data_IF_810388280217
#
_entry.id   IF_810388280217
#
_cell.length_a   1.000
_cell.length_b   1.000
_cell.length_c   1.000
_cell.angle_alpha   90.00
_cell.angle_beta   90.00
_cell.angle_gamma   90.00
#
_symmetry.space_group_name_H-M   'P 1'
#
loop_
_entity.id
_entity.type
_entity.pdbx_description
1 polymer ?
#
# COMPACT_ATOMS: atom_id res chain seq x y z
N UNK A 1 37.31 42.69 -29.09
CA UNK A 1 38.31 42.25 -28.20
C UNK A 1 37.30 42.07 -26.70
N UNK A 2 36.65 40.80 -26.34
CA UNK A 2 36.10 40.53 -25.24
C UNK A 2 36.24 39.06 -24.62
N UNK A 3 36.93 39.19 -23.72
CA UNK A 3 37.39 38.10 -22.75
C UNK A 3 36.37 36.82 -22.89
N UNK A 4 36.64 35.67 -22.93
CA UNK A 4 36.00 34.54 -22.48
C UNK A 4 36.66 33.91 -21.29
N UNK A 5 36.00 33.72 -20.18
CA UNK A 5 36.40 33.50 -18.73
C UNK A 5 36.12 32.10 -18.97
N UNK A 6 36.73 30.94 -19.14
CA UNK A 6 36.99 29.37 -19.04
C UNK A 6 36.19 28.94 -17.40
N UNK A 7 35.43 28.42 -17.79
CA UNK A 7 34.49 27.59 -16.38
C UNK A 7 35.57 26.37 -15.97
N UNK A 8 36.10 26.19 -15.09
CA UNK A 8 36.58 24.63 -14.32
C UNK A 8 36.11 23.76 -13.99
N UNK A 9 35.63 22.65 -14.66
CA UNK A 9 35.08 21.44 -14.06
C UNK A 9 35.75 20.88 -13.05
N UNK A 10 35.76 20.45 -11.75
CA UNK A 10 36.37 19.43 -11.10
C UNK A 10 35.60 18.04 -11.20
N UNK A 11 36.90 17.13 -11.61
CA UNK A 11 36.30 16.16 -11.98
C UNK A 11 36.73 15.31 -10.68
N UNK A 12 35.74 15.27 -9.60
CA UNK A 12 35.56 14.00 -8.37
C UNK A 12 35.65 12.70 -8.70
N UNK A 13 36.90 12.28 -8.29
CA UNK A 13 36.75 10.90 -8.32
C UNK A 13 35.92 10.00 -7.30
N UNK A 14 35.48 8.97 -7.70
CA UNK A 14 34.54 7.95 -6.68
C UNK A 14 34.97 7.58 -5.81
N UNK A 15 34.97 7.82 -4.80
CA UNK A 15 35.64 7.04 -3.40
C UNK A 15 34.48 6.29 -3.08
N UNK A 16 35.31 4.97 -2.92
CA UNK A 16 34.37 3.50 -2.63
C UNK A 16 33.47 3.67 -1.38
N UNK A 17 32.50 3.13 -1.90
CA UNK A 17 31.61 3.52 -0.26
C UNK A 17 31.15 1.77 -0.58
N UNK A 18 31.83 1.14 0.02
CA UNK A 18 31.56 -0.51 0.13
C UNK A 18 31.19 -0.32 1.48
N UNK A 19 30.71 0.46 2.26
CA UNK A 19 29.71 -0.10 3.37
C UNK A 19 28.38 0.20 3.62
N UNK A 20 27.70 1.28 2.87
CA UNK A 20 26.81 1.64 2.69
C UNK A 20 25.36 0.44 2.10
N UNK A 21 25.81 -0.46 1.39
CA UNK A 21 24.58 -1.72 0.99
C UNK A 21 24.78 -2.83 1.94
N UNK A 22 25.65 -2.46 2.13
CA UNK A 22 25.04 -3.90 3.72
C UNK A 22 24.18 -3.29 5.03
N UNK A 23 24.50 -2.12 5.35
CA UNK A 23 23.56 -1.57 6.31
C UNK A 23 22.08 -1.27 5.38
N UNK A 24 22.03 -1.17 4.31
CA UNK A 24 20.26 -0.83 3.95
C UNK A 24 19.84 -2.33 3.65
N UNK A 25 20.51 -3.41 3.20
CA UNK A 25 19.94 -4.54 2.75
C UNK A 25 19.61 -5.17 4.62
N UNK A 26 20.41 -4.86 5.52
CA UNK A 26 19.98 -4.98 6.86
C UNK A 26 19.48 -4.57 7.36
N UNK A 27 18.73 -3.70 7.29
CA UNK A 27 17.59 -2.63 7.78
C UNK A 27 16.17 -3.13 7.12
N UNK A 28 16.27 -3.12 5.81
CA UNK A 28 15.12 -3.69 4.54
C UNK A 28 14.77 -4.79 5.58
N UNK A 29 15.89 -6.18 5.96
CA UNK A 29 15.62 -7.62 6.47
C UNK A 29 14.87 -7.36 7.54
N UNK A 30 15.03 -6.37 8.70
CA UNK A 30 14.40 -6.31 9.98
C UNK A 30 13.27 -5.60 9.77
N UNK A 31 12.78 -4.71 8.79
CA UNK A 31 11.59 -3.94 8.75
C UNK A 31 10.79 -5.07 8.04
N UNK A 32 11.47 -6.25 7.17
CA UNK A 32 10.50 -7.08 6.60
C UNK A 32 10.08 -8.11 7.72
N UNK A 33 11.01 -8.06 8.50
CA UNK A 33 10.35 -9.34 9.13
C UNK A 33 9.71 -8.56 10.56
N UNK A 34 10.05 -7.63 10.92
CA UNK A 34 8.57 -6.83 11.55
C UNK A 34 7.42 -6.68 10.90
N UNK A 35 7.53 -6.32 10.06
CA UNK A 35 6.01 -5.89 9.32
C UNK A 35 5.64 -7.42 9.01
N UNK A 36 6.13 -8.87 8.92
CA UNK A 36 5.61 -10.03 8.66
C UNK A 36 5.47 -10.01 10.05
N UNK A 37 5.32 -9.98 11.57
CA UNK A 37 4.84 -10.00 12.53
C UNK A 37 3.88 -9.11 13.20
N UNK A 38 3.52 -7.97 12.18
CA UNK A 38 2.24 -7.13 12.50
C UNK A 38 1.39 -7.39 11.23
N UNK A 39 1.13 -8.30 10.55
CA UNK A 39 0.08 -9.10 9.71
C UNK A 39 -0.90 -9.71 10.60
N UNK A 40 -2.14 -9.53 10.23
CA UNK A 40 -2.52 -8.43 8.95
C UNK A 40 -3.08 -7.18 9.12
N UNK A 41 -2.40 -6.31 10.50
CA UNK A 41 -2.66 -5.06 10.58
C UNK A 41 -2.65 -4.09 9.09
N UNK A 42 -3.61 -3.09 9.54
CA UNK A 42 -3.61 -2.33 8.35
C UNK A 42 -2.42 -1.72 7.59
N UNK A 43 -1.43 -1.12 8.82
CA UNK A 43 -0.33 -0.80 8.21
C UNK A 43 0.75 -1.53 7.88
N UNK A 44 1.02 -2.60 8.28
CA UNK A 44 1.60 -3.92 7.88
C UNK A 44 1.46 -4.01 6.22
N UNK A 45 -0.10 -4.40 5.96
CA UNK A 45 -0.82 -4.64 4.75
C UNK A 45 -0.52 -3.35 3.50
N UNK A 46 -0.27 -1.96 4.38
CA UNK A 46 -0.11 -1.17 3.45
C UNK A 46 1.58 -1.48 3.19
N UNK A 47 2.53 -1.15 3.95
CA UNK A 47 4.08 -1.37 3.94
C UNK A 47 4.10 -2.34 2.73
N UNK A 48 3.93 -3.66 2.89
CA UNK A 48 3.79 -4.99 1.73
C UNK A 48 3.58 -4.39 0.51
N UNK A 49 2.50 -3.88 0.50
CA UNK A 49 1.60 -2.80 -1.07
C UNK A 49 3.14 -2.16 -1.90
N UNK A 50 3.37 -1.13 -0.70
CA UNK A 50 4.39 -0.05 -1.15
C UNK A 50 5.81 -0.96 -1.52
N UNK A 51 6.28 -1.49 -0.84
CA UNK A 51 7.12 -2.57 -1.22
C UNK A 51 7.13 -3.01 -2.62
N UNK A 52 6.06 -3.69 -2.97
CA UNK A 52 5.76 -4.57 -4.05
C UNK A 52 5.38 -3.39 -5.37
N UNK A 53 4.89 -2.57 -4.93
CA UNK A 53 4.78 -0.78 -6.27
C UNK A 53 6.43 -0.75 -6.57
N UNK A 54 7.40 -0.90 -5.39
CA UNK A 54 8.53 -0.25 -5.72
C UNK A 54 9.26 -1.34 -6.13
N UNK A 55 8.67 -2.80 -6.22
CA UNK A 55 9.68 -3.89 -6.69
C UNK A 55 9.12 -3.70 -8.58
N UNK A 56 7.99 -3.17 -8.70
CA UNK A 56 7.42 -3.13 -10.26
C UNK A 56 7.82 -1.60 -10.76
N UNK A 57 8.59 -1.07 -9.95
CA UNK A 57 9.02 0.64 -10.53
C UNK A 57 7.92 1.20 -10.54
N UNK A 58 6.90 1.17 -9.81
CA UNK A 58 6.36 2.38 -9.48
C UNK A 58 7.11 3.58 -8.23
N UNK A 59 6.63 4.77 -8.44
CA UNK A 59 7.39 5.57 -7.68
C UNK A 59 6.13 6.41 -6.41
N UNK A 60 6.19 5.83 -5.44
CA UNK A 60 4.90 6.72 -4.61
C UNK A 60 5.60 8.00 -4.60
N UNK A 61 4.51 8.45 -4.18
CA UNK A 61 4.06 9.59 -4.31
C UNK A 61 3.50 10.79 -2.70
N UNK A 62 3.04 9.46 -2.46
CA UNK A 62 2.25 9.36 -1.11
C UNK A 62 1.86 8.13 -0.37
N UNK A 63 1.89 8.25 1.24
CA UNK A 63 1.46 7.40 1.91
C UNK A 63 0.65 8.15 2.86
N UNK A 64 -0.38 7.87 3.26
CA UNK A 64 -0.96 8.04 4.37
C UNK A 64 -0.87 7.05 5.93
N UNK A 65 -0.33 7.92 6.95
CA UNK A 65 -0.05 7.25 8.04
C UNK A 65 -1.13 6.49 9.17
N UNK A 66 -1.47 5.22 8.97
CA UNK A 66 -2.42 4.38 9.71
C UNK A 66 -2.14 4.51 10.58
N UNK A 67 -1.25 4.62 11.78
CA UNK A 67 -1.36 5.27 13.04
C UNK A 67 -1.92 6.24 13.59
N UNK A 68 -1.85 7.78 13.08
CA UNK A 68 -2.70 8.82 12.96
C UNK A 68 -4.18 8.83 12.42
N UNK A 69 -4.53 7.32 11.50
CA UNK A 69 -5.58 7.90 10.84
C UNK A 69 -6.16 8.99 10.11
N UNK A 70 -4.48 9.87 9.51
CA UNK A 70 -4.83 10.92 8.75
C UNK A 70 -6.18 10.41 7.56
N UNK A 71 -7.00 11.74 7.43
CA UNK A 71 -7.75 11.62 6.03
C UNK A 71 -6.96 11.73 4.75
N UNK A 72 -7.35 10.88 4.04
CA UNK A 72 -6.92 10.92 2.61
C UNK A 72 -6.52 9.57 2.07
N UNK A 73 -6.17 9.27 0.69
CA UNK A 73 -5.26 8.05 0.04
C UNK A 73 -4.55 7.19 0.86
N UNK A 74 -4.82 6.33 0.81
CA UNK A 74 -4.05 5.90 1.70
C UNK A 74 -2.07 5.33 0.70
N UNK A 75 -2.49 5.22 -0.39
CA UNK A 75 -1.15 5.52 -1.15
C UNK A 75 -1.64 5.94 -2.32
N UNK A 76 -0.45 6.96 -2.88
CA UNK A 76 -0.43 7.35 -4.18
C UNK A 76 0.60 7.02 -4.89
N UNK A 77 0.58 6.44 -6.31
CA UNK A 77 1.76 6.50 -6.75
C UNK A 77 1.70 6.32 -8.44
N UNK A 78 2.52 6.42 -9.33
CA UNK A 78 3.00 6.87 -10.52
C UNK A 78 4.25 5.90 -11.28
N UNK A 79 3.93 5.43 -12.46
CA UNK A 79 5.06 4.89 -13.65
C UNK A 79 4.41 5.12 -14.71
N UNK A 80 5.39 5.90 -15.22
CA UNK A 80 5.46 6.18 -16.90
C UNK A 80 4.09 6.93 -16.64
N UNK A 81 3.04 7.17 -17.33
CA UNK A 81 1.95 7.84 -17.59
C UNK A 81 1.04 7.09 -16.62
N UNK A 82 1.09 5.94 -16.03
CA UNK A 82 0.21 5.71 -14.95
C UNK A 82 0.05 6.18 -13.66
N UNK A 83 -0.97 6.45 -12.67
CA UNK A 83 -1.35 7.50 -11.86
C UNK A 83 -2.18 6.24 -11.24
N UNK A 84 -1.72 5.38 -9.90
CA UNK A 84 -2.60 5.02 -9.27
C UNK A 84 -3.21 5.76 -7.56
N UNK A 85 -4.31 5.50 -6.77
CA UNK A 85 -4.61 5.45 -5.68
C UNK A 85 -5.24 4.57 -5.40
N UNK A 86 -4.82 3.91 -4.00
CA UNK A 86 -5.18 2.66 -3.17
C UNK A 86 -6.18 2.87 -1.99
N UNK A 87 -7.01 2.26 -1.56
CA UNK A 87 -7.27 2.16 -0.20
C UNK A 87 -7.42 0.93 0.07
N UNK A 88 -6.09 0.83 1.73
CA UNK A 88 -5.78 -0.24 2.33
C UNK A 88 -6.50 -0.74 3.14
N UNK A 89 -7.31 -1.87 3.29
CA UNK A 89 -7.43 -2.83 4.65
C UNK A 89 -6.87 -3.50 5.42
N UNK A 90 -6.59 -3.95 6.90
CA UNK A 90 -5.82 -5.42 7.51
C UNK A 90 -7.03 -6.24 7.39
N UNK A 91 -6.92 -6.71 8.59
CA UNK A 91 -8.13 -8.10 8.53
C UNK A 91 -8.50 -7.76 10.37
N UNK A 92 -9.90 -7.39 10.97
CA UNK A 92 -10.22 -7.16 11.80
C UNK A 92 -9.75 -8.17 13.23
N UNK A 93 -9.30 -7.73 14.20
CA UNK A 93 -8.78 -8.23 15.11
C UNK A 93 -10.08 -8.85 15.97
N UNK A 94 -9.40 -9.89 16.98
CA UNK A 94 -10.79 -10.21 17.83
C UNK A 94 -10.72 -9.88 19.13
N UNK A 95 -9.59 -8.69 19.31
CA UNK A 95 -9.43 -7.83 20.61
C UNK A 95 -9.55 -6.19 19.94
N UNK A 96 -9.94 -5.61 21.50
CA UNK A 96 -9.83 -3.76 21.09
C UNK A 96 -8.04 -3.66 21.11
N UNK A 97 -7.69 -2.56 20.24
CA UNK A 97 -6.43 -2.08 20.39
C UNK A 97 -6.02 -1.15 21.65
N UNK A 98 -7.34 -0.72 22.31
CA UNK A 98 -7.14 0.44 23.45
C UNK A 98 -6.90 -1.01 24.55
N UNK A 99 -5.27 -0.39 24.91
CA UNK A 99 -5.06 -1.19 26.10
C UNK A 99 -5.87 -1.75 27.31
N UNK A 100 -6.81 -0.43 27.97
CA UNK A 100 -7.84 -0.33 28.64
C UNK A 100 -8.65 -1.47 28.49
N UNK A 101 -9.06 -2.04 27.31
CA UNK A 101 -9.91 -3.34 26.95
C UNK A 101 -9.14 -4.23 26.56
N UNK A 102 -7.82 -4.57 26.75
CA UNK A 102 -6.88 -5.75 26.12
C UNK A 102 -7.45 -6.93 26.45
N UNK A 103 -7.97 -7.45 27.44
CA UNK A 103 -9.07 -8.37 28.08
C UNK A 103 -9.79 -8.78 27.62
N UNK A 104 -10.68 -7.80 26.87
CA UNK A 104 -12.07 -7.84 26.46
C UNK A 104 -11.84 -7.97 24.51
N UNK A 105 -13.19 -9.23 24.42
CA UNK A 105 -13.44 -9.69 23.29
C UNK A 105 -14.36 -8.71 22.36
N UNK A 106 -13.93 -8.74 21.14
CA UNK A 106 -15.36 -7.45 20.43
C UNK A 106 -16.15 -8.55 20.32
N UNK A 107 -17.55 -8.18 20.33
CA UNK A 107 -18.24 -9.19 19.55
C UNK A 107 -19.51 -9.21 18.65
N UNK A 108 -18.71 -8.51 18.04
CA UNK A 108 -18.85 -8.95 16.34
C UNK A 108 -17.31 -9.61 15.79
N UNK A 109 -17.83 -10.90 15.19
CA UNK A 109 -17.09 -11.61 14.44
C UNK A 109 -15.92 -11.39 13.20
N UNK A 110 -14.69 -11.21 13.27
CA UNK A 110 -13.89 -10.40 12.60
C UNK A 110 -14.17 -10.62 10.61
N UNK A 111 -15.08 -11.49 10.32
CA UNK A 111 -15.43 -11.57 9.03
C UNK A 111 -16.41 -11.15 8.93
N UNK A 112 -17.44 -10.30 9.65
CA UNK A 112 -18.57 -9.89 9.89
C UNK A 112 -17.86 -8.57 9.58
N UNK A 113 -17.20 -8.11 10.83
CA UNK A 113 -16.69 -6.04 10.25
C UNK A 113 -15.43 -6.51 9.05
N UNK A 114 -14.67 -7.46 8.22
CA UNK A 114 -14.31 -7.63 6.88
C UNK A 114 -14.83 -6.43 6.27
N UNK A 115 -16.33 -7.39 6.43
CA UNK A 115 -17.58 -7.28 5.36
C UNK A 115 -17.79 -5.59 5.60
N UNK A 116 -17.97 -5.37 6.72
CA UNK A 116 -17.55 -3.88 6.58
C UNK A 116 -16.78 -2.61 6.19
N UNK A 117 -15.60 -3.28 6.24
CA UNK A 117 -14.73 -2.69 6.46
C UNK A 117 -14.27 -3.01 4.28
N UNK A 118 -14.16 -3.92 3.81
CA UNK A 118 -14.72 -4.01 2.26
C UNK A 118 -15.57 -3.05 2.18
N UNK A 119 -16.58 -2.89 2.34
CA UNK A 119 -17.81 -1.66 1.88
C UNK A 119 -17.29 -0.34 2.03
N UNK A 120 -16.45 -0.22 3.29
CA UNK A 120 -16.00 1.31 3.18
C UNK A 120 -14.75 1.42 1.85
N UNK A 121 -13.67 0.67 2.14
CA UNK A 121 -12.71 0.79 0.98
C UNK A 121 -13.16 0.95 -0.61
N UNK A 122 -14.79 0.11 -0.56
CA UNK A 122 -15.43 0.14 -1.81
C UNK A 122 -15.47 1.69 -1.69
N UNK A 123 -16.74 2.15 -1.11
CA UNK A 123 -16.73 3.59 -1.22
C UNK A 123 -15.89 4.50 -1.63
N UNK A 124 -14.66 4.64 -0.53
CA UNK A 124 -13.30 5.32 -0.48
C UNK A 124 -13.15 5.13 -2.46
N UNK A 125 -13.07 4.22 -2.42
CA UNK A 125 -12.59 3.49 -4.42
C UNK A 125 -13.20 4.43 -5.07
N UNK A 126 -14.66 4.12 -5.10
CA UNK A 126 -15.69 4.86 -5.45
C UNK A 126 -15.27 6.77 -5.62
N UNK A 127 -15.61 7.36 -4.62
CA UNK A 127 -14.85 9.03 -4.54
C UNK A 127 -13.52 9.05 -5.20
N UNK A 128 -12.25 8.10 -5.04
CA UNK A 128 -10.92 8.49 -5.47
C UNK A 128 -11.36 8.53 -6.91
N UNK A 129 -12.28 8.34 -8.09
CA UNK A 129 -12.58 8.61 -9.31
C UNK A 129 -12.88 9.79 -9.57
N UNK A 130 -13.82 10.13 -8.78
CA UNK A 130 -14.31 12.04 -8.78
C UNK A 130 -12.95 12.35 -8.46
N UNK A 131 -12.44 12.87 -7.02
CA UNK A 131 -11.27 13.54 -6.77
C UNK A 131 -10.37 13.41 -7.18
N UNK A 132 -9.59 12.03 -7.90
CA UNK A 132 -8.29 11.72 -9.09
C UNK A 132 -8.94 11.31 -10.44
N UNK A 133 -9.25 12.32 -10.68
CA UNK A 133 -9.89 11.91 -12.43
C UNK A 133 -8.62 10.95 -12.94
N UNK A 134 -9.19 10.07 -14.14
CA UNK A 134 -7.46 9.60 -14.79
C UNK A 134 -6.44 8.43 -13.82
N UNK A 135 -6.86 8.63 -12.18
CA UNK A 135 -6.29 7.70 -11.64
C UNK A 135 -7.14 6.10 -12.01
N UNK A 136 -6.11 4.82 -11.68
CA UNK A 136 -6.28 3.37 -11.49
C UNK A 136 -6.84 3.51 -10.29
N UNK A 137 -7.93 3.29 -9.78
CA UNK A 137 -8.53 3.33 -8.10
C UNK A 137 -8.43 2.08 -7.53
N UNK A 138 -7.76 1.54 -6.91
CA UNK A 138 -7.42 0.19 -6.12
C UNK A 138 -8.26 0.01 -4.95
N UNK A 139 -8.34 -1.33 -4.04
CA UNK A 139 -8.57 -1.58 -3.06
C UNK A 139 -7.24 -2.87 -2.76
N UNK A 140 -7.13 -2.81 -1.54
CA UNK A 140 -5.94 -3.37 -1.13
C UNK A 140 -6.40 -4.21 0.42
N UNK A 141 -6.50 -5.37 -0.18
CA UNK A 141 -6.57 -6.00 1.47
C UNK A 141 -5.95 -7.32 1.18
N UNK A 142 -5.58 -7.82 2.63
CA UNK A 142 -4.62 -8.85 2.79
C UNK A 142 -5.71 -10.29 2.37
N UNK A 143 -4.97 -11.19 1.82
CA UNK A 143 -5.23 -12.47 1.32
C UNK A 143 -6.39 -13.20 1.93
N UNK A 144 -7.58 -12.99 2.60
CA UNK A 144 -8.07 -14.07 3.21
C UNK A 144 -9.30 -14.41 2.96
N UNK A 145 -10.06 -15.86 3.35
CA UNK A 145 -11.27 -16.30 2.18
C UNK A 145 -12.48 -15.07 2.29
N UNK A 146 -12.95 -14.93 3.37
CA UNK A 146 -13.92 -13.79 3.29
C UNK A 146 -13.85 -12.48 1.92
N UNK A 147 -12.62 -12.04 2.51
CA UNK A 147 -12.08 -10.97 0.94
C UNK A 147 -12.10 -11.52 -0.45
N UNK A 148 -11.73 -12.54 -0.66
CA UNK A 148 -11.53 -13.56 -1.70
C UNK A 148 -13.07 -13.84 -1.96
N UNK A 149 -14.51 -14.23 -0.90
CA UNK A 149 -15.48 -14.19 -1.72
C UNK A 149 -16.46 -12.86 -1.89
N UNK A 150 -16.10 -11.79 -1.05
CA UNK A 150 -16.63 -10.34 -1.08
C UNK A 150 -16.29 -9.82 -2.77
N UNK A 151 -14.78 -9.94 -3.21
CA UNK A 151 -14.32 -9.98 -4.13
C UNK A 151 -14.66 -10.37 -5.83
N UNK A 152 -15.11 -11.92 -5.58
CA UNK A 152 -16.01 -12.59 -6.35
C UNK A 152 -17.55 -12.10 -6.52
N UNK A 153 -17.89 -11.81 -5.08
CA UNK A 153 -19.30 -10.86 -5.20
C UNK A 153 -19.46 -10.14 -5.90
N UNK A 154 -18.36 -8.94 -5.68
CA UNK A 154 -18.76 -7.42 -6.35
C UNK A 154 -17.72 -7.26 -7.88
N UNK A 155 -17.68 -8.78 -8.26
CA UNK A 155 -16.50 -8.40 -9.35
C UNK A 155 -17.12 -7.44 -10.93
N UNK A 156 -18.53 -7.98 -11.34
CA UNK A 156 -19.31 -7.02 -11.99
C UNK A 156 -19.10 -5.72 -12.07
N UNK A 157 -19.52 -5.33 -10.58
CA UNK A 157 -19.84 -3.54 -10.18
C UNK A 157 -18.37 -3.50 -10.37
N UNK A 158 -17.57 -3.71 -9.71
CA UNK A 158 -16.37 -3.38 -9.81
C UNK A 158 -15.74 -2.34 -10.57
N UNK A 159 -15.76 -3.83 -11.76
CA UNK A 159 -15.14 -4.16 -13.13
C UNK A 159 -16.01 -2.74 -14.08
N UNK A 160 -17.43 -2.71 -13.80
CA UNK A 160 -18.28 -1.44 -14.64
C UNK A 160 -17.45 0.06 -13.97
N UNK A 161 -17.36 -0.11 -13.22
CA UNK A 161 -16.92 1.06 -11.99
C UNK A 161 -15.30 1.64 -12.65
N UNK A 162 -14.64 0.51 -12.96
CA UNK A 162 -12.85 0.44 -13.06
C UNK A 162 -12.39 0.64 -12.09
N UNK A 163 -12.83 0.13 -10.55
CA UNK A 163 -12.21 -0.15 -9.79
C UNK A 163 -11.66 -1.38 -9.07
N UNK A 164 -10.28 -1.53 -9.49
CA UNK A 164 -9.37 -2.67 -9.01
C UNK A 164 -9.52 -3.15 -7.52
N UNK A 165 -9.09 -4.65 -7.25
CA UNK A 165 -8.94 -5.29 -6.48
C UNK A 165 -7.64 -6.04 -6.08
N UNK A 166 -6.86 -6.03 -5.31
CA UNK A 166 -5.71 -6.42 -5.12
C UNK A 166 -6.09 -7.23 -3.79
N UNK A 167 -5.96 -8.80 -3.66
CA UNK A 167 -5.33 -9.59 -2.64
C UNK A 167 -4.23 -9.87 -2.44
N UNK A 168 -3.36 -9.67 -1.28
CA UNK A 168 -1.95 -9.51 -0.85
C UNK A 168 -1.73 -10.42 0.09
N UNK A 169 -0.89 -11.28 -0.57
CA UNK A 169 -0.17 -11.92 0.64
C UNK A 169 1.27 -11.34 1.64
N UNK A 170 1.36 -12.17 2.85
CA UNK A 170 2.41 -11.43 3.07
C UNK A 170 3.90 -11.32 2.89
N UNK A 171 3.92 -11.95 1.41
CA UNK A 171 5.26 -11.96 0.76
C UNK A 171 5.08 -10.87 -0.11
N UNK A 172 4.18 -10.72 -0.20
CA UNK A 172 3.87 -9.54 -1.21
C UNK A 172 3.56 -10.35 -2.68
N UNK A 173 3.27 -11.61 -2.16
CA UNK A 173 2.26 -12.00 -4.05
C UNK A 173 0.97 -11.78 -3.77
N UNK A 174 0.68 -11.33 -4.81
CA UNK A 174 -0.42 -10.70 -5.18
C UNK A 174 -1.84 -11.14 -6.11
N UNK A 175 -2.79 -11.06 -6.01
CA UNK A 175 -3.88 -11.45 -6.57
C UNK A 175 -4.89 -10.50 -7.45
N UNK A 176 -4.96 -10.00 -8.12
CA UNK A 176 -6.63 -9.56 -8.91
C UNK A 176 -6.72 -9.96 -10.23
N UNK A 177 -7.84 -9.42 -10.58
CA UNK A 177 -9.07 -10.11 -11.65
C UNK A 177 -8.78 -9.11 -12.51
N UNK A 178 -8.46 -8.06 -12.62
CA UNK A 178 -8.36 -6.50 -13.26
C UNK A 178 -7.22 -5.34 -13.42
N UNK A 179 -6.73 -5.82 -12.70
CA UNK A 179 -5.23 -5.11 -12.25
C UNK A 179 -3.50 -5.36 -12.67
N UNK A 180 -3.04 -5.32 -12.96
CA UNK A 180 -1.19 -5.65 -13.49
C UNK A 180 -0.53 -4.30 -13.22
N UNK A 181 0.86 -4.68 -11.76
CA UNK A 181 1.17 -3.69 -11.60
C UNK A 181 2.61 -3.14 -12.79
#
# INVERSE_FOLDING_TARGET
>A
MRHLTALGFEIISPVARSGAIGAIAAAGSAAAADTAHQWPWEGAVQAVFVDALQHHEWLITATADTATKAPGVDVLAIKGNRQLGAEVKGWPSTGYADPRRAAEVKRTQPSTQAGHWFSQALCKAVMLLDSHPGYESLMVLPDFPRYRDLAKRTRTGRRAANIHLVLLAVDGVHHSDSWTP
#
